data_IF_983397809466
#
_entry.id   IF_983397809466
#
_cell.length_a   1.000
_cell.length_b   1.000
_cell.length_c   1.000
_cell.angle_alpha   90.00
_cell.angle_beta   90.00
_cell.angle_gamma   90.00
#
_symmetry.space_group_name_H-M   'P 1'
#
loop_
_entity.id
_entity.type
_entity.pdbx_description
1 polymer ?
#
# COMPACT_ATOMS: atom_id res chain seq x y z
N UNK A 1 -25.43 -24.82 -19.81
CA UNK A 1 -24.88 -23.19 -19.88
C UNK A 1 -24.25 -23.42 -18.19
N UNK A 2 -22.98 -23.26 -18.11
CA UNK A 2 -22.07 -23.15 -16.54
C UNK A 2 -22.83 -21.14 -16.19
N UNK A 3 -23.39 -21.31 -15.01
CA UNK A 3 -23.38 -20.16 -14.25
C UNK A 3 -22.11 -19.19 -15.09
N UNK A 4 -22.52 -17.76 -15.76
CA UNK A 4 -21.53 -17.05 -15.77
C UNK A 4 -21.11 -16.57 -14.45
N UNK A 5 -20.09 -16.80 -14.22
CA UNK A 5 -19.78 -16.53 -12.60
C UNK A 5 -19.42 -14.43 -12.46
N UNK A 6 -20.31 -13.91 -12.33
CA UNK A 6 -20.09 -12.67 -12.39
C UNK A 6 -18.62 -12.30 -11.95
N UNK A 7 -17.90 -11.67 -12.90
CA UNK A 7 -16.59 -10.67 -12.76
C UNK A 7 -16.66 -10.06 -12.29
N UNK A 8 -15.51 -9.60 -11.03
CA UNK A 8 -15.28 -8.95 -9.96
C UNK A 8 -14.52 -7.83 -10.63
N UNK A 9 -14.56 -6.85 -10.91
CA UNK A 9 -13.46 -6.06 -11.52
C UNK A 9 -12.74 -4.93 -10.31
N UNK A 10 -11.30 -5.14 -9.76
CA UNK A 10 -11.29 -4.29 -8.41
C UNK A 10 -9.83 -2.93 -9.20
N UNK A 11 -9.74 -1.67 -9.08
CA UNK A 11 -8.94 -1.09 -8.86
C UNK A 11 -7.89 -1.08 -8.31
N UNK A 12 -6.48 -0.89 -8.44
CA UNK A 12 -5.13 -0.75 -7.35
C UNK A 12 -4.21 0.25 -7.96
N UNK A 13 -4.59 1.60 -7.33
CA UNK A 13 -3.28 2.56 -7.52
C UNK A 13 -2.32 2.93 -6.67
N UNK A 14 -0.88 2.83 -7.21
CA UNK A 14 -0.22 3.41 -6.26
C UNK A 14 -0.32 4.61 -5.56
N UNK A 15 -0.25 5.46 -6.77
CA UNK A 15 -0.59 6.97 -7.37
C UNK A 15 -2.16 7.75 -6.17
N UNK A 16 -3.25 6.92 -6.85
CA UNK A 16 -4.49 7.97 -6.36
C UNK A 16 -4.90 6.62 -5.24
N UNK A 17 -4.63 5.68 -5.09
CA UNK A 17 -5.48 4.77 -4.29
C UNK A 17 -5.18 5.35 -2.88
N UNK A 18 -6.16 4.62 -2.47
CA UNK A 18 -5.98 4.63 -0.43
C UNK A 18 -6.36 3.24 -0.12
N UNK A 19 -5.61 2.61 1.24
CA UNK A 19 -5.93 1.44 1.91
C UNK A 19 -6.92 1.85 2.45
N UNK A 20 -6.98 2.92 3.13
CA UNK A 20 -7.84 3.26 4.51
C UNK A 20 -9.08 3.52 4.19
N UNK A 21 -9.35 4.39 3.25
CA UNK A 21 -10.50 4.67 2.69
C UNK A 21 -11.17 4.28 1.30
N UNK A 22 -10.30 3.52 0.57
CA UNK A 22 -10.27 2.79 -1.01
C UNK A 22 -11.28 2.00 -0.66
N UNK A 23 -12.45 1.57 -1.91
CA UNK A 23 -13.36 0.55 -1.58
C UNK A 23 -13.15 -0.31 -2.96
N UNK A 24 -11.80 -0.18 -3.69
CA UNK A 24 -11.29 -0.61 -5.02
C UNK A 24 -11.83 -0.79 -6.12
N UNK A 25 -13.32 0.42 -6.21
CA UNK A 25 -13.89 1.23 -7.62
C UNK A 25 -12.55 1.53 -8.35
N UNK A 26 -12.96 2.27 -9.32
CA UNK A 26 -12.09 2.84 -10.35
C UNK A 26 -11.86 4.23 -9.93
N UNK A 27 -13.00 4.67 -8.92
CA UNK A 27 -13.21 6.12 -8.56
C UNK A 27 -12.25 5.68 -6.75
N UNK A 28 -12.34 5.06 -6.43
CA UNK A 28 -11.89 4.72 -5.35
C UNK A 28 -10.79 3.46 -5.38
N UNK A 29 -9.86 3.60 -6.04
CA UNK A 29 -8.89 2.34 -6.53
C UNK A 29 -8.10 2.21 -4.68
N UNK A 30 -8.19 0.93 -4.27
CA UNK A 30 -6.66 0.81 -3.36
C UNK A 30 -5.24 0.93 -3.59
N UNK A 31 -4.98 1.37 -2.48
CA UNK A 31 -3.50 1.46 -2.98
C UNK A 31 -2.30 0.77 -3.02
N UNK A 32 -2.85 -0.32 -2.19
CA UNK A 32 -2.11 -2.12 -2.35
C UNK A 32 -2.80 -2.90 -2.78
N UNK A 33 -2.00 -4.22 -3.53
CA UNK A 33 -2.87 -5.49 -3.50
C UNK A 33 -2.84 -6.01 -2.36
N UNK A 34 -1.77 -5.59 -1.13
CA UNK A 34 -2.63 -6.16 -0.21
C UNK A 34 -3.86 -5.94 0.66
N UNK A 35 -4.28 -5.02 0.60
CA UNK A 35 -5.39 -4.22 0.85
C UNK A 35 -6.66 -5.38 0.57
N UNK A 36 -6.42 -5.20 -0.46
CA UNK A 36 -7.58 -6.30 -1.77
C UNK A 36 -7.60 -7.46 -1.13
N UNK A 37 -6.29 -8.02 -0.42
CA UNK A 37 -6.59 -9.22 -0.41
C UNK A 37 -6.90 -9.72 1.14
N UNK A 38 -6.77 -8.33 1.76
CA UNK A 38 -7.63 -8.28 3.01
C UNK A 38 -8.89 -8.34 2.92
N UNK A 39 -9.70 -7.62 2.47
CA UNK A 39 -10.89 -7.54 1.94
C UNK A 39 -11.75 -8.58 1.50
N UNK A 40 -11.10 -9.27 0.26
CA UNK A 40 -11.39 -10.46 -0.58
C UNK A 40 -10.99 -11.73 0.14
N UNK A 41 -12.29 -12.52 -0.12
CA UNK A 41 -12.68 -13.56 0.16
C UNK A 41 -11.80 -14.66 -0.56
N UNK A 42 -11.02 -15.59 -0.33
CA UNK A 42 -10.44 -17.01 -1.23
C UNK A 42 -11.16 -17.10 -2.72
N UNK A 43 -12.23 -17.35 -2.31
CA UNK A 43 -12.93 -17.71 -3.23
C UNK A 43 -13.63 -16.94 -4.60
N UNK A 44 -12.92 -15.83 -4.59
CA UNK A 44 -14.11 -15.04 -5.47
C UNK A 44 -12.57 -14.78 -6.60
N UNK A 45 -11.31 -14.88 -5.62
CA UNK A 45 -10.25 -14.78 -6.97
C UNK A 45 -9.94 -15.26 -8.31
N UNK A 46 -10.55 -16.34 -9.18
CA UNK A 46 -11.03 -17.20 -9.45
C UNK A 46 -11.87 -15.84 -10.78
N UNK A 47 -12.63 -15.13 -10.16
CA UNK A 47 -13.67 -14.31 -11.14
C UNK A 47 -13.30 -13.01 -10.89
N UNK A 48 -11.86 -12.95 -10.18
CA UNK A 48 -11.45 -11.35 -9.77
C UNK A 48 -10.53 -10.74 -11.47
N UNK A 49 -10.71 -9.98 -11.71
CA UNK A 49 -9.94 -8.77 -12.67
C UNK A 49 -9.08 -7.81 -11.52
N UNK A 50 -8.17 -7.38 -11.75
CA UNK A 50 -6.89 -6.74 -11.53
C UNK A 50 -6.48 -5.67 -12.58
N UNK A 51 -6.94 -4.25 -12.13
CA UNK A 51 -6.39 -3.16 -12.77
C UNK A 51 -5.49 -2.49 -11.88
N UNK A 52 -4.29 -2.25 -12.47
CA UNK A 52 -3.17 -1.57 -11.81
C UNK A 52 -2.84 -0.28 -12.86
N UNK A 53 -1.89 0.53 -12.25
CA UNK A 53 -1.54 1.61 -13.08
C UNK A 53 -0.50 1.23 -14.28
N UNK A 54 -1.25 1.49 -15.41
CA UNK A 54 -0.39 1.21 -16.48
C UNK A 54 1.30 2.22 -16.52
N UNK A 55 2.25 1.74 -16.76
CA UNK A 55 3.56 1.53 -16.68
C UNK A 55 4.20 1.55 -17.82
N UNK A 56 3.71 0.92 -19.02
CA UNK A 56 4.45 0.76 -20.20
C UNK A 56 3.70 1.86 -21.07
N UNK A 57 2.29 2.28 -21.16
CA UNK A 57 1.73 3.52 -21.67
C UNK A 57 0.97 4.51 -20.99
N UNK A 58 1.25 5.85 -21.36
CA UNK A 58 0.76 7.05 -20.52
C UNK A 58 -0.61 7.24 -21.00
N UNK A 59 -0.94 6.37 -22.50
CA UNK A 59 -2.78 7.15 -22.59
C UNK A 59 -3.40 5.50 -21.89
N UNK A 60 -2.95 4.94 -21.40
CA UNK A 60 -3.99 3.65 -20.58
C UNK A 60 -4.06 4.20 -19.60
N UNK A 61 -4.71 4.46 -18.46
CA UNK A 61 -5.29 4.82 -17.11
C UNK A 61 -4.91 3.57 -16.68
N UNK A 62 -5.02 2.53 -16.82
CA UNK A 62 -5.22 0.94 -16.45
C UNK A 62 -4.34 -0.45 -16.96
N UNK A 63 -4.47 -1.20 -16.27
CA UNK A 63 -3.30 -2.07 -17.06
C UNK A 63 -4.37 -3.19 -16.44
N UNK A 64 -4.07 -4.54 -17.30
CA UNK A 64 -4.78 -5.36 -16.38
C UNK A 64 -3.51 -6.34 -15.53
N UNK A 65 -3.52 -6.86 -14.44
CA UNK A 65 -2.59 -7.54 -14.04
C UNK A 65 -2.93 -9.55 -14.69
N UNK A 66 -1.69 -9.91 -15.23
CA UNK A 66 -1.68 -11.47 -15.47
C UNK A 66 -2.51 -11.88 -14.46
N UNK A 67 -3.24 -13.38 -14.57
CA UNK A 67 -3.43 -14.27 -13.49
C UNK A 67 -2.63 -15.08 -13.12
N UNK A 68 -1.22 -15.17 -13.56
CA UNK A 68 -0.15 -15.72 -12.95
C UNK A 68 0.56 -14.61 -12.33
N UNK A 69 0.46 -13.47 -12.34
CA UNK A 69 1.09 -12.58 -10.98
C UNK A 69 0.25 -12.15 -10.52
N UNK A 70 -0.92 -12.37 -10.27
CA UNK A 70 -2.11 -12.09 -9.35
C UNK A 70 -1.86 -13.56 -8.69
N UNK A 71 -1.82 -14.85 -9.13
CA UNK A 71 -1.67 -15.74 -8.15
C UNK A 71 -0.38 -15.88 -7.05
N UNK A 72 0.73 -15.17 -7.92
CA UNK A 72 2.26 -14.94 -6.97
C UNK A 72 1.99 -13.96 -5.91
N UNK A 73 1.36 -13.02 -5.97
CA UNK A 73 0.91 -11.53 -5.52
C UNK A 73 0.23 -12.42 -4.07
N UNK A 74 -0.26 -13.08 -4.63
CA UNK A 74 -1.34 -14.04 -3.38
C UNK A 74 -0.81 -15.01 -2.73
N UNK A 75 0.14 -15.62 -2.98
CA UNK A 75 1.05 -16.30 -2.85
C UNK A 75 1.50 -16.11 -1.48
N UNK A 76 2.48 -14.64 -1.97
CA UNK A 76 3.04 -14.11 -0.99
C UNK A 76 2.53 -13.32 -0.14
N UNK A 77 1.76 -13.00 -0.27
CA UNK A 77 0.60 -12.43 0.82
C UNK A 77 0.35 -13.48 2.10
N UNK A 78 -0.17 -14.31 1.13
CA UNK A 78 -0.64 -15.60 2.35
C UNK A 78 1.07 -16.03 3.11
N UNK A 79 2.45 -16.60 2.92
CA UNK A 79 3.04 -16.57 3.94
C UNK A 79 3.45 -15.48 4.40
N UNK A 80 2.95 -14.11 3.95
CA UNK A 80 3.68 -13.23 4.79
C UNK A 80 2.58 -12.38 5.88
N UNK A 81 1.41 -12.96 5.79
CA UNK A 81 0.20 -13.12 6.95
C UNK A 81 0.70 -14.11 7.49
N UNK A 82 0.84 -15.05 7.59
CA UNK A 82 1.37 -16.48 8.49
C UNK A 82 2.82 -15.72 9.02
N UNK A 83 3.60 -15.07 8.79
CA UNK A 83 4.74 -14.74 9.65
C UNK A 83 4.59 -13.67 10.63
N UNK A 84 3.96 -12.79 10.49
CA UNK A 84 3.34 -11.91 11.37
C UNK A 84 2.98 -12.20 11.87
N UNK A 85 1.25 -13.09 12.08
CA UNK A 85 1.13 -13.79 12.94
C UNK A 85 1.50 -14.72 14.06
N UNK A 86 2.73 -15.46 13.07
CA UNK A 86 3.62 -16.07 14.33
C UNK A 86 4.44 -14.98 15.00
N UNK A 87 4.62 -13.67 14.86
CA UNK A 87 5.95 -12.70 15.60
C UNK A 87 4.82 -11.93 16.68
N UNK A 88 3.49 -12.36 16.65
CA UNK A 88 2.67 -11.65 17.69
C UNK A 88 3.24 -11.53 19.43
N UNK A 89 4.64 -11.43 19.52
CA UNK A 89 5.11 -11.05 20.89
C UNK A 89 6.40 -10.18 20.84
N UNK A 90 5.88 -8.99 19.91
CA UNK A 90 6.90 -7.37 20.79
C UNK A 90 5.78 -6.48 19.87
N UNK A 91 5.73 -5.48 20.53
CA UNK A 91 5.22 -4.10 20.21
C UNK A 91 5.66 -3.45 19.29
N UNK A 92 5.11 -2.35 18.70
CA UNK A 92 5.78 -1.14 18.72
C UNK A 92 6.98 -0.86 17.63
N UNK A 93 6.77 -0.14 16.00
CA UNK A 93 8.16 0.39 15.54
C UNK A 93 7.55 1.20 14.21
N UNK A 94 7.30 2.20 14.04
CA UNK A 94 7.65 3.14 13.28
C UNK A 94 7.15 3.16 11.81
N UNK A 95 6.15 4.30 11.09
CA UNK A 95 5.91 3.91 9.86
C UNK A 95 6.89 4.49 9.08
N UNK A 96 7.27 3.51 7.98
CA UNK A 96 8.39 3.81 7.06
C UNK A 96 8.41 4.82 6.15
N UNK A 97 8.77 6.17 6.74
CA UNK A 97 8.71 7.47 5.65
C UNK A 97 8.98 6.92 4.27
N UNK A 98 7.73 7.18 3.29
CA UNK A 98 8.07 7.13 1.52
C UNK A 98 8.67 8.24 1.43
N UNK A 99 9.67 7.92 1.14
CA UNK A 99 10.29 9.22 0.31
C UNK A 99 9.91 9.82 -1.25
N UNK A 100 9.15 10.15 -1.34
CA UNK A 100 8.85 10.59 -2.90
C UNK A 100 8.51 12.10 -3.14
N UNK A 101 9.82 13.11 -3.35
CA UNK A 101 9.79 14.18 -3.26
C UNK A 101 9.68 14.30 -4.88
N UNK A 102 8.42 14.35 -5.63
CA UNK A 102 8.48 15.17 -6.96
C UNK A 102 8.04 16.45 -6.37
N UNK A 103 9.26 17.66 -6.57
CA UNK A 103 9.02 19.03 -6.48
C UNK A 103 8.28 19.50 -7.96
N UNK A 104 7.73 20.41 -7.91
CA UNK A 104 8.23 21.98 -7.44
C UNK A 104 6.64 22.57 -6.93
N UNK A 105 6.77 23.06 -5.64
CA UNK A 105 5.75 24.29 -5.18
C UNK A 105 6.72 25.02 -4.07
N UNK A 106 6.98 26.21 -4.62
CA UNK A 106 7.62 27.51 -3.48
C UNK A 106 7.16 27.26 -2.62
N UNK A 107 7.53 27.35 -1.10
CA UNK A 107 7.39 26.82 -0.24
C UNK A 107 8.82 27.50 0.56
N UNK A 108 8.52 28.92 0.86
CA UNK A 108 9.55 29.65 1.70
C UNK A 108 9.26 29.34 3.15
N UNK A 109 10.14 28.61 3.75
CA UNK A 109 10.77 27.90 4.62
C UNK A 109 10.95 29.02 5.75
N UNK A 110 10.37 29.99 6.48
CA UNK A 110 11.24 30.85 7.64
C UNK A 110 11.14 30.46 8.73
N UNK A 111 12.19 29.94 9.11
CA UNK A 111 13.03 29.46 10.86
C UNK A 111 12.72 30.18 11.80
N UNK A 112 11.40 29.94 12.47
CA UNK A 112 11.49 30.85 13.67
C UNK A 112 12.63 30.60 14.56
N UNK A 113 13.83 31.52 14.75
CA UNK A 113 14.57 31.62 15.77
C UNK A 113 14.49 31.58 17.29
N UNK A 114 13.16 31.55 17.51
CA UNK A 114 12.47 32.04 19.16
C UNK A 114 12.83 30.74 19.77
N UNK A 115 12.97 29.53 19.50
CA UNK A 115 13.60 28.37 20.63
C UNK A 115 15.26 28.58 21.12
N UNK A 116 15.68 27.96 22.00
CA UNK A 116 16.96 27.87 22.84
C UNK A 116 17.12 27.21 22.08
N UNK A 117 18.73 26.64 21.68
CA UNK A 117 19.51 25.76 21.35
C UNK A 117 19.22 25.03 21.97
N UNK A 118 19.24 22.79 21.84
CA UNK A 118 19.41 21.55 22.82
C UNK A 118 20.10 21.38 23.53
N UNK A 119 19.56 21.25 24.62
CA UNK A 119 21.49 21.33 25.54
C UNK A 119 21.55 19.72 25.12
N UNK A 120 22.81 18.99 24.80
CA UNK A 120 22.68 17.28 24.96
C UNK A 120 23.80 17.35 26.43
N UNK A 121 22.71 16.26 26.93
CA UNK A 121 23.24 15.73 28.31
C UNK A 121 23.76 14.27 28.25
N UNK A 122 24.94 14.22 28.33
CA UNK A 122 25.63 12.86 28.67
C UNK A 122 25.40 12.29 29.60
N UNK A 123 24.82 11.00 29.38
CA UNK A 123 24.38 10.16 30.84
C UNK A 123 26.15 9.36 30.96
N UNK A 124 26.45 9.99 31.83
CA UNK A 124 28.09 8.93 32.42
C UNK A 124 27.46 7.77 33.43
N UNK A 125 27.68 6.93 33.47
CA UNK A 125 27.30 5.62 34.59
C UNK A 125 26.45 6.06 36.34
N UNK A 126 25.24 5.07 35.86
CA UNK A 126 24.70 4.74 36.79
C UNK A 126 25.52 3.64 37.24
N UNK A 127 25.88 3.13 38.40
CA UNK A 127 26.63 1.50 39.01
C UNK A 127 25.36 0.82 39.83
#
# INVERSE_FOLDING_TARGET
>A
MGPKGELIERYVSNKLGDDCSGDGSEEHPYKTLRRLFEVMTLEKVPQLKIYVDATEKPEEKWAEISKTQLKKKMKNYKIQSQKSAASGETATGTPAESTVTSAPSAVEIKEDLSLPAAIKSKICNLQ
#
